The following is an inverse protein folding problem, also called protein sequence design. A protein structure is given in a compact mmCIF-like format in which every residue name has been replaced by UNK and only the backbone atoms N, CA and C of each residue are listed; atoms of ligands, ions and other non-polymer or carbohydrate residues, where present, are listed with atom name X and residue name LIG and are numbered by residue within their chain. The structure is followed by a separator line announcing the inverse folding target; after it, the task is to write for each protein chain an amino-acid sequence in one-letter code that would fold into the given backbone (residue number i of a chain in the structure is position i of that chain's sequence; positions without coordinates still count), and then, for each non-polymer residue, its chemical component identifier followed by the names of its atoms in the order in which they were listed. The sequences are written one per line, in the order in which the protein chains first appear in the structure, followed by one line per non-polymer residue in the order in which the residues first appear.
data_IF_632260923818
#
_entry.id   IF_632260923818
#
_cell.length_a   1.000
_cell.length_b   1.000
_cell.length_c   1.000
_cell.angle_alpha   90.00
_cell.angle_beta   90.00
_cell.angle_gamma   90.00
#
_symmetry.space_group_name_H-M   'P 1'
#
loop_
_entity.id
_entity.type
_entity.pdbx_description
1 polymer ?
#
# COMPACT_ATOMS: atom_id res chain seq x y z
N UNK A 1 72.92 21.80 29.38
CA UNK A 1 72.52 21.38 27.85
C UNK A 1 71.43 20.10 28.22
N UNK A 2 70.26 20.14 27.63
CA UNK A 2 68.98 21.07 26.96
C UNK A 2 68.19 20.44 27.89
N UNK A 3 66.95 21.87 27.73
CA UNK A 3 65.83 21.93 27.09
C UNK A 3 64.97 21.01 26.09
N UNK A 4 63.85 20.60 26.33
CA UNK A 4 62.80 22.35 26.29
C UNK A 4 61.05 20.87 26.73
N UNK A 5 60.65 21.49 27.49
CA UNK A 5 59.23 21.05 27.25
C UNK A 5 58.65 20.93 25.83
N UNK A 6 57.63 19.66 25.87
CA UNK A 6 56.79 19.70 24.37
C UNK A 6 55.12 19.07 25.30
N UNK A 7 54.16 19.99 25.08
CA UNK A 7 52.83 20.37 25.43
C UNK A 7 52.30 19.41 24.92
N UNK A 8 51.58 18.61 25.79
CA UNK A 8 50.18 18.00 25.10
C UNK A 8 48.95 18.64 25.95
N UNK A 9 48.64 19.42 24.77
CA UNK A 9 46.80 19.93 25.13
C UNK A 9 46.03 19.25 24.46
N UNK A 10 45.59 18.69 25.77
CA UNK A 10 44.68 17.66 25.04
C UNK A 10 43.16 18.59 25.39
N UNK A 11 42.63 18.80 24.28
CA UNK A 11 41.26 19.52 24.04
C UNK A 11 40.21 18.70 23.38
N UNK A 12 39.61 17.96 24.68
CA UNK A 12 38.51 17.13 25.20
C UNK A 12 37.17 17.52 24.87
N UNK A 13 36.93 17.85 23.29
CA UNK A 13 35.55 18.14 22.25
C UNK A 13 34.78 17.02 22.36
N UNK A 14 33.71 17.69 23.46
CA UNK A 14 32.66 16.92 23.99
C UNK A 14 31.63 16.77 22.66
N UNK A 15 31.62 16.04 21.86
CA UNK A 15 30.66 15.26 21.02
C UNK A 15 29.30 15.37 21.58
N UNK A 16 28.52 16.47 21.78
CA UNK A 16 27.01 16.91 21.81
C UNK A 16 26.31 15.70 21.00
N UNK A 17 26.22 14.54 21.56
CA UNK A 17 25.24 13.28 20.41
C UNK A 17 23.67 14.42 20.83
N UNK A 18 23.06 14.92 19.93
CA UNK A 18 21.94 15.09 19.74
C UNK A 18 21.13 13.89 19.11
N UNK A 19 20.58 13.44 20.17
CA UNK A 19 19.75 11.78 19.58
C UNK A 19 18.60 12.37 19.64
N UNK A 20 18.42 12.93 17.88
CA UNK A 20 16.82 13.05 17.57
C UNK A 20 16.48 11.91 17.49
N UNK A 21 15.62 11.72 18.29
CA UNK A 21 14.32 10.63 18.43
C UNK A 21 13.35 10.59 17.59
N UNK A 22 13.45 10.92 16.28
CA UNK A 22 12.50 10.95 15.15
C UNK A 22 11.31 9.00 15.46
N UNK A 23 11.35 8.93 16.52
CA UNK A 23 10.31 7.42 17.11
C UNK A 23 8.62 8.05 16.26
N UNK A 24 8.78 8.08 14.60
CA UNK A 24 7.04 8.13 14.74
C UNK A 24 6.71 6.95 15.09
N UNK A 25 5.79 6.88 15.89
CA UNK A 25 5.21 5.62 16.65
C UNK A 25 4.52 4.63 15.30
N UNK A 26 5.26 3.21 15.51
CA UNK A 26 3.98 2.91 14.45
C UNK A 26 3.12 2.47 14.90
N UNK A 27 2.10 2.69 14.47
CA UNK A 27 0.65 2.29 14.71
C UNK A 27 0.19 1.03 13.65
N UNK A 28 0.32 0.01 15.33
CA UNK A 28 -0.08 -1.89 15.00
C UNK A 28 -1.33 -1.16 14.00
N UNK A 29 -1.20 -2.00 12.93
CA UNK A 29 -2.74 -2.89 12.15
C UNK A 29 -3.75 -3.16 12.74
N UNK A 30 -4.93 -2.96 12.94
CA UNK A 30 -5.68 -3.36 13.10
C UNK A 30 -6.62 -3.68 12.16
N UNK A 31 -6.81 -5.13 12.47
CA UNK A 31 -7.16 -5.89 11.10
C UNK A 31 -9.17 -6.49 11.84
N UNK A 32 -10.15 -6.34 10.88
CA UNK A 32 -11.08 -6.91 11.13
C UNK A 32 -11.55 -8.17 11.28
N UNK A 33 -12.81 -8.49 11.84
CA UNK A 33 -13.04 -9.91 12.25
C UNK A 33 -13.34 -10.75 10.96
N UNK A 34 -13.98 -10.12 10.15
CA UNK A 34 -14.06 -10.74 8.68
C UNK A 34 -12.61 -11.42 8.00
N UNK A 35 -11.88 -10.98 8.27
CA UNK A 35 -10.51 -11.28 7.53
C UNK A 35 -10.18 -13.22 7.72
N UNK A 36 -10.30 -13.11 9.03
CA UNK A 36 -9.96 -14.48 9.83
C UNK A 36 -10.95 -15.98 8.55
N UNK A 37 -12.41 -15.31 8.32
CA UNK A 37 -13.47 -16.13 6.90
C UNK A 37 -11.88 -16.45 6.06
N UNK A 38 -11.72 -17.72 5.07
CA UNK A 38 -11.53 -17.82 3.81
C UNK A 38 -12.16 -16.96 2.92
N UNK A 39 -10.95 -17.02 1.43
CA UNK A 39 -11.26 -16.39 0.37
C UNK A 39 -12.54 -16.82 -0.35
N UNK A 40 -13.77 -16.22 -0.40
CA UNK A 40 -14.24 -16.15 -1.60
C UNK A 40 -14.45 -16.69 -3.17
N UNK A 41 -15.36 -17.29 -4.11
CA UNK A 41 -14.98 -17.09 -4.88
C UNK A 41 -14.50 -16.26 -5.87
N UNK A 42 -15.18 -14.64 -5.92
CA UNK A 42 -14.71 -13.61 -6.50
C UNK A 42 -13.32 -12.94 -5.91
N UNK A 43 -12.93 -13.58 -4.70
CA UNK A 43 -11.49 -13.45 -4.42
C UNK A 43 -10.29 -13.58 -4.46
N UNK A 44 -10.96 -15.27 -4.81
CA UNK A 44 -9.86 -16.34 -5.71
C UNK A 44 -9.88 -15.97 -7.05
N UNK A 45 -11.04 -15.42 -8.10
CA UNK A 45 -9.99 -15.25 -9.30
C UNK A 45 -9.85 -14.05 -9.33
N UNK A 46 -9.96 -12.65 -8.77
CA UNK A 46 -9.53 -11.77 -8.61
C UNK A 46 -7.64 -11.66 -8.43
N UNK A 47 -7.55 -12.83 -7.42
CA UNK A 47 -6.25 -13.48 -7.05
C UNK A 47 -5.75 -14.19 -8.04
N UNK A 48 -6.55 -14.82 -9.25
CA UNK A 48 -5.82 -15.75 -9.90
C UNK A 48 -5.82 -14.93 -11.14
N UNK A 49 -6.45 -13.74 -11.62
CA UNK A 49 -6.35 -13.36 -12.69
C UNK A 49 -4.60 -12.45 -12.65
N UNK A 50 -4.92 -11.19 -11.06
CA UNK A 50 -3.43 -11.15 -11.21
C UNK A 50 -2.10 -11.87 -11.08
N UNK A 51 -1.93 -12.57 -10.44
CA UNK A 51 -1.03 -13.86 -10.14
C UNK A 51 -0.58 -14.92 -10.67
N UNK A 52 -1.88 -15.61 -11.46
CA UNK A 52 -1.87 -16.80 -11.98
C UNK A 52 -0.69 -17.98 -11.06
N UNK A 53 -0.29 -18.64 -12.05
CA UNK A 53 0.83 -19.89 -11.16
C UNK A 53 1.24 -18.93 -9.90
N UNK A 54 1.66 -18.05 -10.10
CA UNK A 54 2.47 -17.19 -8.60
C UNK A 54 1.74 -17.04 -7.64
N UNK A 55 0.02 -17.36 -7.60
CA UNK A 55 -0.57 -17.27 -6.84
C UNK A 55 -0.13 -17.56 -5.42
N UNK A 56 0.13 -19.41 -5.22
CA UNK A 56 0.78 -19.88 -4.46
C UNK A 56 1.62 -19.42 -3.36
N UNK A 57 2.96 -19.02 -4.38
CA UNK A 57 4.59 -19.07 -3.47
C UNK A 57 4.29 -17.49 -3.02
N UNK A 58 3.34 -16.30 -3.64
CA UNK A 58 3.44 -15.10 -3.22
C UNK A 58 2.38 -14.83 -2.61
N UNK A 59 1.13 -15.11 -2.50
CA UNK A 59 0.70 -15.03 -1.81
C UNK A 59 -0.67 -15.84 -0.67
N UNK A 60 -0.68 -17.24 -1.22
CA UNK A 60 -1.37 -18.18 -0.47
C UNK A 60 -0.56 -18.96 0.74
N UNK A 61 0.81 -19.29 0.47
CA UNK A 61 1.42 -19.94 1.58
C UNK A 61 2.16 -18.57 2.27
N UNK A 62 2.18 -17.44 2.28
CA UNK A 62 2.33 -16.55 3.25
C UNK A 62 0.95 -15.65 3.59
N UNK A 63 0.70 -16.37 5.18
CA UNK A 63 -0.18 -16.44 5.90
C UNK A 63 -0.38 -14.34 6.01
N UNK A 64 0.54 -13.63 6.62
CA UNK A 64 0.41 -12.44 6.63
C UNK A 64 0.21 -11.95 5.50
N UNK A 65 0.61 -12.14 4.03
CA UNK A 65 0.44 -11.62 2.94
C UNK A 65 -1.02 -11.47 2.46
N UNK A 66 -1.38 -12.84 2.22
CA UNK A 66 -2.85 -13.48 2.42
C UNK A 66 -4.01 -12.85 3.15
N UNK A 67 -3.67 -12.25 4.92
CA UNK A 67 -4.56 -11.86 5.80
C UNK A 67 -4.46 -9.85 4.94
N UNK A 68 -3.12 -9.02 4.91
CA UNK A 68 -2.74 -7.95 4.13
C UNK A 68 -3.96 -7.70 2.70
N UNK A 69 -3.95 -8.95 1.74
CA UNK A 69 -4.80 -8.54 0.72
C UNK A 69 -6.40 -8.74 0.96
N UNK A 70 -6.26 -9.43 2.00
CA UNK A 70 -7.94 -9.77 2.04
C UNK A 70 -8.41 -8.40 2.64
N UNK A 71 -7.40 -7.80 3.96
CA UNK A 71 -7.76 -6.64 4.07
C UNK A 71 -8.32 -5.45 2.80
N UNK A 72 -7.33 -5.13 2.17
CA UNK A 72 -7.14 -4.77 0.86
C UNK A 72 -8.58 -5.03 0.46
N UNK A 73 -9.02 -6.13 0.03
CA UNK A 73 -10.64 -6.43 -0.98
C UNK A 73 -11.82 -6.47 -0.30
N UNK A 74 -11.40 -6.09 1.02
CA UNK A 74 -12.74 -6.78 2.25
C UNK A 74 -13.47 -5.12 2.68
N UNK A 75 -12.05 -4.51 3.22
CA UNK A 75 -11.86 -3.19 4.02
C UNK A 75 -11.59 -1.91 3.32
N UNK A 76 -10.45 -1.99 2.66
CA UNK A 76 -10.08 -0.86 2.50
C UNK A 76 -10.14 -0.16 1.04
N UNK A 77 -10.46 -0.68 -0.14
CA UNK A 77 -10.79 -0.54 -1.40
C UNK A 77 -12.59 -0.15 -1.41
N UNK A 78 -12.97 1.17 -1.52
CA UNK A 78 -14.63 1.26 -1.65
C UNK A 78 -14.92 2.05 -3.13
N UNK A 79 -15.79 1.83 -3.65
CA UNK A 79 -15.90 2.52 -5.18
C UNK A 79 -17.29 2.94 -4.50
N UNK A 80 -17.61 4.12 -4.82
CA UNK A 80 -18.25 5.25 -4.18
C UNK A 80 -19.42 6.51 -5.50
N UNK A 81 -19.83 6.69 -5.90
CA UNK A 81 -20.47 7.12 -6.69
C UNK A 81 -20.56 8.71 -6.16
N UNK A 82 -19.73 9.64 -6.79
CA UNK A 82 -19.83 10.77 -6.17
C UNK A 82 -20.18 11.99 -7.07
N UNK A 83 -21.67 11.67 -7.89
CA UNK A 83 -22.18 12.74 -8.73
C UNK A 83 -22.52 14.21 -8.20
N UNK A 84 -22.43 13.93 -6.94
CA UNK A 84 -22.29 15.40 -6.20
C UNK A 84 -21.30 16.09 -6.20
N UNK A 85 -20.53 15.73 -6.36
CA UNK A 85 -18.71 16.12 -5.44
C UNK A 85 -17.87 15.65 -6.88
N UNK A 86 -17.44 16.61 -7.65
CA UNK A 86 -16.54 16.77 -8.77
C UNK A 86 -15.38 17.53 -8.29
N UNK A 87 -14.31 16.37 -7.70
CA UNK A 87 -12.93 16.99 -7.54
C UNK A 87 -11.94 16.33 -8.51
N UNK A 88 -11.09 17.15 -8.38
CA UNK A 88 -10.34 16.71 -9.54
C UNK A 88 -9.26 15.68 -8.93
N UNK A 89 -9.20 14.19 -8.86
CA UNK A 89 -8.15 13.20 -8.44
C UNK A 89 -7.78 12.67 -9.84
N UNK A 90 -6.38 11.87 -9.70
CA UNK A 90 -5.88 11.63 -10.82
C UNK A 90 -6.66 10.34 -10.82
N UNK A 91 -6.81 10.07 -12.07
CA UNK A 91 -7.69 9.26 -13.35
C UNK A 91 -7.07 8.07 -12.84
N UNK A 92 -8.03 6.98 -13.02
CA UNK A 92 -7.75 5.29 -13.07
C UNK A 92 -7.07 4.62 -14.35
N UNK A 93 -7.16 5.29 -15.33
CA UNK A 93 -6.63 5.37 -16.80
C UNK A 93 -4.71 5.92 -16.41
N UNK A 94 -4.14 6.37 -15.73
CA UNK A 94 -3.28 6.89 -15.10
C UNK A 94 -2.57 6.36 -14.30
N UNK A 95 -3.08 4.95 -13.60
CA UNK A 95 -2.64 4.10 -12.48
C UNK A 95 -2.24 3.01 -13.83
N UNK A 96 -0.80 2.70 -13.78
CA UNK A 96 -0.34 1.31 -14.28
C UNK A 96 -0.96 0.16 -14.04
N UNK A 97 -0.81 -1.08 -15.20
CA UNK A 97 -1.62 -1.85 -14.55
C UNK A 97 -0.02 -2.67 -13.46
N UNK A 98 -0.54 -3.32 -12.93
CA UNK A 98 0.37 -4.13 -12.37
C UNK A 98 0.88 -6.04 -12.31
N UNK A 99 1.59 -5.52 -13.93
CA UNK A 99 1.69 -6.59 -14.56
C UNK A 99 2.87 -7.57 -14.29
N UNK A 100 3.46 -7.46 -13.05
CA UNK A 100 4.60 -8.37 -12.88
C UNK A 100 4.59 -9.71 -12.95
N UNK A 101 3.51 -10.13 -12.67
CA UNK A 101 3.27 -11.65 -12.33
C UNK A 101 2.67 -12.39 -13.77
N UNK A 102 1.23 -11.30 -14.10
CA UNK A 102 0.63 -11.56 -15.63
C UNK A 102 0.79 -10.37 -16.43
N UNK A 103 2.17 -10.70 -17.62
CA UNK A 103 2.37 -9.97 -18.48
C UNK A 103 1.13 -9.59 -19.42
N UNK A 104 -0.02 -10.66 -19.57
CA UNK A 104 -0.99 -10.35 -20.02
C UNK A 104 -2.38 -9.75 -19.77
N UNK A 105 -2.36 -8.75 -18.25
CA UNK A 105 -2.87 -8.02 -17.91
C UNK A 105 -3.23 -7.00 -19.01
N UNK A 106 -4.88 -7.04 -18.76
CA UNK A 106 -5.79 -5.41 -19.82
C UNK A 106 -6.56 -5.21 -18.86
N UNK A 107 -6.62 -3.72 -19.69
CA UNK A 107 -7.80 -2.70 -18.73
C UNK A 107 -8.98 -3.01 -19.73
N UNK A 108 -9.80 -3.22 -18.83
CA UNK A 108 -11.58 -3.46 -19.18
C UNK A 108 -11.93 -2.09 -19.18
N UNK A 109 -13.41 -1.98 -19.68
CA UNK A 109 -14.23 -0.99 -19.70
C UNK A 109 -14.57 -1.12 -18.04
N UNK A 110 -14.49 0.14 -17.36
CA UNK A 110 -14.84 -0.22 -15.73
C UNK A 110 -16.38 -0.49 -15.35
N UNK A 111 -16.06 -1.72 -14.82
CA UNK A 111 -17.85 -2.31 -14.27
C UNK A 111 -17.38 -2.38 -12.52
N UNK A 112 -18.66 -1.88 -11.97
CA UNK A 112 -18.09 -1.92 -10.68
C UNK A 112 -18.43 -2.93 -9.91
N UNK A 113 -19.01 -4.21 -10.33
CA UNK A 113 -19.57 -5.48 -10.16
C UNK A 113 -18.10 -6.21 -10.12
N UNK A 114 -17.72 -6.36 -11.60
CA UNK A 114 -16.26 -6.79 -11.54
C UNK A 114 -14.52 -6.10 -11.58
N UNK A 115 -14.78 -4.76 -10.81
CA UNK A 115 -14.10 -4.42 -10.69
C UNK A 115 -12.54 -5.03 -9.72
N UNK A 116 -11.68 -5.39 -10.32
CA UNK A 116 -10.19 -5.92 -9.52
C UNK A 116 -9.66 -5.12 -9.28
N UNK A 117 -9.24 -4.28 -8.02
CA UNK A 117 -8.57 -3.67 -7.69
C UNK A 117 -6.77 -3.94 -7.81
N UNK A 118 -6.79 -5.82 -7.61
CA UNK A 118 -5.47 -5.65 -7.70
C UNK A 118 -4.41 -5.34 -8.91
N UNK A 119 -5.17 -5.87 -10.21
CA UNK A 119 -4.85 -4.93 -11.67
C UNK A 119 -3.91 -3.89 -11.57
N UNK A 120 -3.91 -3.54 -10.31
CA UNK A 120 -3.81 -1.47 -10.64
C UNK A 120 -2.60 -1.57 -9.66
N UNK A 121 -1.24 -0.90 -10.27
CA UNK A 121 0.06 -0.57 -9.49
C UNK A 121 -0.39 0.80 -8.52
N UNK A 122 -1.61 0.15 -7.37
CA UNK A 122 -1.86 1.15 -6.14
C UNK A 122 -0.57 1.18 -5.32
N UNK A 123 -0.39 2.35 -4.36
CA UNK A 123 0.02 2.15 -3.66
C UNK A 123 -0.73 1.57 -2.27
N UNK A 124 -0.75 0.48 -1.72
CA UNK A 124 -1.39 -0.41 -1.03
C UNK A 124 -1.07 -0.18 0.70
N UNK A 125 0.14 0.65 0.51
CA UNK A 125 0.93 0.87 2.01
C UNK A 125 1.35 2.27 1.80
N UNK A 126 0.40 3.14 1.17
CA UNK A 126 0.49 4.50 1.38
C UNK A 126 0.13 4.56 3.03
N UNK A 127 0.98 5.89 3.79
CA UNK A 127 0.33 6.26 5.28
C UNK A 127 -1.45 7.16 4.89
N UNK A 128 -1.33 7.41 3.69
CA UNK A 128 -2.61 8.29 3.68
C UNK A 128 -3.06 7.67 2.68
N UNK A 129 -4.84 8.02 2.75
CA UNK A 129 -6.27 7.50 1.83
C UNK A 129 -5.69 8.19 0.60
N UNK A 130 -6.18 7.00 -0.69
CA UNK A 130 -5.73 7.35 -2.03
C UNK A 130 -7.12 7.30 -2.52
N UNK A 131 -7.21 7.88 -3.42
CA UNK A 131 -8.47 8.36 -4.25
C UNK A 131 -8.26 8.48 -5.39
N UNK A 132 -9.11 8.28 -6.51
CA UNK A 132 -8.16 7.96 -7.89
C UNK A 132 -10.01 8.10 -8.79
N UNK A 133 -10.25 9.01 -9.47
CA UNK A 133 -11.71 9.26 -9.96
C UNK A 133 -11.52 8.40 -11.54
N UNK A 134 -12.92 7.42 -11.23
CA UNK A 134 -12.68 6.36 -12.95
C UNK A 134 -13.41 7.12 -14.03
N UNK A 135 -12.52 6.96 -14.90
CA UNK A 135 -12.58 7.98 -16.59
C UNK A 135 -14.43 7.95 -17.17
N UNK A 136 -14.76 9.22 -17.20
CA UNK A 136 -15.97 9.17 -17.94
C UNK A 136 -17.25 8.34 -16.97
N UNK A 137 -16.94 8.65 -15.88
CA UNK A 137 -18.23 8.65 -14.47
C UNK A 137 -17.85 8.98 -13.35
N UNK A 138 -19.15 9.15 -12.68
CA UNK A 138 -19.26 9.52 -11.33
C UNK A 138 -18.17 8.98 -10.25
N UNK A 139 -17.79 7.39 -10.54
CA UNK A 139 -17.23 6.87 -9.31
C UNK A 139 -15.57 6.99 -9.33
N UNK A 140 -15.66 6.76 -8.29
CA UNK A 140 -14.23 7.24 -7.22
C UNK A 140 -14.01 6.11 -6.44
N UNK A 141 -12.43 5.50 -6.70
CA UNK A 141 -12.06 4.61 -5.95
C UNK A 141 -10.98 5.44 -5.09
N UNK A 142 -11.85 4.52 -3.52
CA UNK A 142 -11.09 5.08 -2.13
C UNK A 142 -10.16 3.96 -1.60
N UNK A 143 -8.85 4.12 -1.57
CA UNK A 143 -8.10 3.25 -1.22
C UNK A 143 -7.84 3.99 0.52
N UNK A 144 -8.35 3.26 1.15
CA UNK A 144 -8.14 3.61 2.91
C UNK A 144 -6.65 2.90 3.27
N UNK A 145 -6.01 4.47 4.11
CA UNK A 145 -4.35 4.08 4.78
C UNK A 145 -4.62 2.19 5.47
N UNK A 146 -3.39 1.46 5.91
CA UNK A 146 -3.48 0.75 6.60
C UNK A 146 -3.93 0.56 7.60
N UNK A 147 -4.03 1.51 8.46
CA UNK A 147 -4.34 1.82 9.92
C UNK A 147 -5.48 2.88 9.91
N UNK A 148 -6.61 2.24 8.98
CA UNK A 148 -8.09 2.38 8.85
C UNK A 148 -8.83 1.53 8.34
N UNK A 149 -9.74 1.04 8.82
CA UNK A 149 -10.79 -0.07 8.57
C UNK A 149 -12.18 0.49 7.62
#
# INVERSE_FOLDING_TARGET
MRKTLLFFYILFISSLTLTVNAQSGSKTIVFNENIKTPLNGAEKDMLTEVYGEHLKMNILDNPQRLKSIKNILRNRVKIVDLSSFKKDYKLLSQVPLFNKYNSSLKRELFDKATFNPLKYSFDFYAKQTQVFRVDNTNYYIIIKSQHQN
#
